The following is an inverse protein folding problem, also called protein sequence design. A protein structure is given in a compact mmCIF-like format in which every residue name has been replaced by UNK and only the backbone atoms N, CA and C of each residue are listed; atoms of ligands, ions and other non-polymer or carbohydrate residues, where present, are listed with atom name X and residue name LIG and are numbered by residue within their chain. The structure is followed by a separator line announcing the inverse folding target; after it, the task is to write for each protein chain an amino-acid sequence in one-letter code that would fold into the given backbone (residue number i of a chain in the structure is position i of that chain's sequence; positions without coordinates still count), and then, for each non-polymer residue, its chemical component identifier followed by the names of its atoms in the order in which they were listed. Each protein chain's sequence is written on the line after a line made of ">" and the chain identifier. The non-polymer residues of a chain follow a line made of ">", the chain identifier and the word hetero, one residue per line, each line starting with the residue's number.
data_IF_753871031499
#
_entry.id   IF_753871031499
#
_cell.length_a   1.000
_cell.length_b   1.000
_cell.length_c   1.000
_cell.angle_alpha   90.00
_cell.angle_beta   90.00
_cell.angle_gamma   90.00
#
_symmetry.space_group_name_H-M   'P 1'
#
loop_
_entity.id
_entity.type
_entity.pdbx_description
1 polymer ?
#
# COMPACT_ATOMS: atom_id res chain seq x y z
N UNK A 1 -17.01 14.69 -14.67
CA UNK A 1 -17.89 15.34 -13.21
C UNK A 1 -18.07 16.63 -13.25
N UNK A 2 -19.52 17.06 -13.11
CA UNK A 2 -20.22 18.08 -12.96
C UNK A 2 -19.21 19.61 -12.87
N UNK A 3 -18.88 20.64 -14.00
CA UNK A 3 -18.04 21.61 -13.63
C UNK A 3 -18.79 22.00 -11.93
N UNK A 4 -19.62 22.68 -11.52
CA UNK A 4 -20.11 23.36 -10.37
C UNK A 4 -19.89 22.37 -9.05
N UNK A 5 -20.06 20.81 -9.19
CA UNK A 5 -19.60 19.62 -8.02
C UNK A 5 -17.90 20.00 -8.18
N UNK A 6 -17.41 20.35 -9.19
CA UNK A 6 -15.75 20.72 -8.74
C UNK A 6 -15.31 21.62 -8.43
N UNK A 7 -16.27 22.73 -9.04
CA UNK A 7 -15.72 24.15 -8.00
C UNK A 7 -16.25 24.21 -6.68
N UNK A 8 -17.00 23.25 -6.36
CA UNK A 8 -17.44 23.37 -4.79
C UNK A 8 -16.37 22.70 -4.04
N UNK A 9 -16.03 21.54 -4.52
CA UNK A 9 -15.15 20.41 -4.01
C UNK A 9 -13.60 21.50 -3.83
N UNK A 10 -13.04 22.00 -4.69
CA UNK A 10 -12.24 22.77 -4.76
C UNK A 10 -12.26 24.00 -4.20
N UNK A 11 -13.24 24.44 -3.72
CA UNK A 11 -13.58 25.92 -2.91
C UNK A 11 -13.55 25.52 -1.13
N UNK A 12 -13.98 23.98 -1.12
CA UNK A 12 -14.26 23.72 0.37
C UNK A 12 -12.75 22.64 0.35
N UNK A 13 -11.85 22.93 -0.44
CA UNK A 13 -10.64 22.36 0.18
C UNK A 13 -9.50 23.13 1.52
N UNK A 14 -8.85 22.33 2.29
CA UNK A 14 -8.28 22.70 3.23
C UNK A 14 -7.22 23.68 2.62
N UNK A 15 -6.53 24.87 3.42
CA UNK A 15 -6.04 25.25 3.24
C UNK A 15 -4.47 24.96 3.43
N UNK A 16 -4.35 23.41 4.11
CA UNK A 16 -3.10 22.85 4.09
C UNK A 16 -2.61 22.06 2.55
N UNK A 17 -3.49 21.58 1.80
CA UNK A 17 -3.69 21.34 0.44
C UNK A 17 -3.00 21.83 -0.41
N UNK A 18 -1.93 21.63 -0.82
CA UNK A 18 -0.74 22.45 -1.65
C UNK A 18 -0.97 21.35 -2.93
N UNK A 19 -1.06 20.01 -3.04
CA UNK A 19 -1.57 19.75 -4.34
C UNK A 19 -3.21 18.69 -4.35
N UNK A 20 -3.48 18.79 -5.27
CA UNK A 20 -4.93 18.39 -5.58
C UNK A 20 -4.86 17.21 -7.06
N UNK A 21 -5.28 16.00 -6.64
CA UNK A 21 -4.96 15.12 -7.65
C UNK A 21 -6.52 14.92 -8.56
N UNK A 22 -6.82 14.74 -9.85
CA UNK A 22 -7.90 14.40 -10.18
C UNK A 22 -7.94 13.21 -10.89
N UNK A 23 -8.32 12.24 -10.95
CA UNK A 23 -8.91 10.72 -11.44
C UNK A 23 -9.89 10.93 -12.14
N UNK A 24 -10.43 10.80 -13.47
CA UNK A 24 -11.61 10.95 -13.86
C UNK A 24 -11.33 9.45 -15.01
N UNK A 25 -12.31 8.18 -14.61
CA UNK A 25 -12.16 6.46 -15.32
C UNK A 25 -13.82 7.07 -16.24
N UNK A 26 -13.10 6.61 -17.38
CA UNK A 26 -14.46 5.71 -18.00
C UNK A 26 -14.66 4.81 -17.84
N UNK A 27 -16.19 4.20 -17.82
CA UNK A 27 -16.18 2.69 -17.85
C UNK A 27 -16.85 2.15 -18.89
N UNK A 28 -15.93 0.94 -19.85
CA UNK A 28 -15.92 0.81 -20.74
C UNK A 28 -17.16 -0.36 -21.07
N UNK A 29 -17.91 -0.14 -21.70
CA UNK A 29 -19.74 -0.84 -21.86
C UNK A 29 -19.09 -2.48 -22.25
N UNK A 30 -17.92 -2.70 -22.91
CA UNK A 30 -17.91 -3.32 -23.60
C UNK A 30 -17.04 -4.74 -23.19
N UNK A 31 -16.20 -4.38 -22.02
CA UNK A 31 -15.20 -5.29 -21.61
C UNK A 31 -16.31 -6.19 -20.54
N UNK A 32 -17.00 -7.24 -21.12
CA UNK A 32 -17.34 -8.33 -20.67
C UNK A 32 -16.33 -9.09 -19.83
N UNK A 33 -15.48 -8.99 -18.35
CA UNK A 33 -14.70 -9.39 -17.78
C UNK A 33 -13.19 -9.24 -17.90
N UNK A 34 -12.48 -8.08 -17.02
CA UNK A 34 -11.25 -7.95 -17.12
C UNK A 34 -10.40 -9.59 -16.39
N UNK A 35 -10.24 -10.82 -17.21
CA UNK A 35 -9.70 -11.77 -16.92
C UNK A 35 -8.04 -11.76 -16.40
N UNK A 36 -7.99 -12.38 -15.37
CA UNK A 36 -6.32 -11.73 -14.74
C UNK A 36 -6.00 -11.63 -13.76
N UNK A 37 -4.94 -11.49 -12.83
CA UNK A 37 -4.87 -10.71 -11.61
C UNK A 37 -4.64 -9.33 -11.57
N UNK A 38 -5.14 -8.66 -10.77
CA UNK A 38 -5.30 -7.26 -10.55
C UNK A 38 -3.73 -6.49 -11.12
N UNK A 39 -2.73 -6.11 -11.86
CA UNK A 39 -1.50 -5.57 -11.52
C UNK A 39 -1.22 -4.34 -10.98
N UNK A 40 -0.80 -3.99 -10.51
CA UNK A 40 -0.54 -2.35 -10.14
C UNK A 40 0.14 -1.30 -11.73
N UNK A 41 -0.14 -2.01 -12.37
CA UNK A 41 0.76 -1.46 -13.73
C UNK A 41 -0.65 -0.48 -14.58
N UNK A 42 -1.68 -1.28 -13.84
CA UNK A 42 -2.79 -0.58 -14.74
C UNK A 42 -3.03 -0.58 -16.11
N UNK A 43 -3.46 -1.78 -16.30
CA UNK A 43 -3.48 -2.02 -18.21
C UNK A 43 -4.26 -0.67 -18.84
N UNK A 44 -3.26 0.11 -19.20
CA UNK A 44 -3.49 1.30 -20.26
C UNK A 44 -4.75 0.95 -21.57
N UNK A 45 -5.41 0.91 -21.72
CA UNK A 45 -6.41 0.52 -22.91
C UNK A 45 -5.68 1.09 -23.93
N UNK A 46 -5.17 0.18 -25.42
CA UNK A 46 -4.63 0.32 -26.52
C UNK A 46 -5.31 1.97 -27.47
N UNK A 47 -5.99 2.19 -27.03
CA UNK A 47 -6.56 3.32 -27.74
C UNK A 47 -6.35 4.57 -26.95
N UNK A 48 -6.56 4.35 -25.75
CA UNK A 48 -5.85 5.65 -25.15
C UNK A 48 -4.89 5.98 -25.54
N UNK A 49 -5.71 7.94 -25.42
CA UNK A 49 -4.48 9.10 -25.64
C UNK A 49 -3.22 9.33 -25.48
N UNK A 50 -2.40 9.93 -26.61
CA UNK A 50 -0.88 9.67 -26.46
C UNK A 50 -0.39 10.02 -24.84
N UNK A 51 -1.16 11.04 -24.02
CA UNK A 51 -0.56 11.37 -22.87
C UNK A 51 -1.12 10.27 -21.80
N UNK A 52 -1.89 9.80 -21.99
CA UNK A 52 -2.37 8.64 -20.91
C UNK A 52 -1.31 7.59 -21.39
N UNK A 53 -0.85 7.05 -22.71
CA UNK A 53 0.11 6.16 -23.06
C UNK A 53 1.69 6.71 -22.47
N UNK A 54 1.79 7.87 -22.77
CA UNK A 54 3.49 8.59 -22.07
C UNK A 54 2.94 8.31 -20.14
N UNK A 55 1.79 7.64 -19.69
CA UNK A 55 2.35 8.00 -18.43
C UNK A 55 3.33 7.03 -17.83
N UNK A 56 4.09 7.39 -16.90
CA UNK A 56 5.34 6.79 -16.49
C UNK A 56 4.71 5.17 -15.01
N UNK A 57 5.28 4.33 -15.35
CA UNK A 57 5.20 3.18 -14.03
C UNK A 57 4.57 4.17 -12.91
N UNK A 58 5.39 5.12 -12.29
CA UNK A 58 5.03 5.76 -11.15
C UNK A 58 4.29 6.15 -10.88
N UNK A 59 3.78 6.99 -12.44
CA UNK A 59 2.16 7.82 -12.46
C UNK A 59 1.11 6.66 -12.54
N UNK A 60 1.49 5.62 -13.05
CA UNK A 60 0.49 4.98 -13.17
C UNK A 60 0.00 3.95 -11.71
N UNK A 61 1.22 3.40 -11.02
CA UNK A 61 1.19 3.44 -9.72
C UNK A 61 0.34 3.89 -8.39
N UNK A 62 0.66 5.13 -8.84
CA UNK A 62 -0.26 6.05 -7.95
C UNK A 62 -1.03 6.40 -8.24
N UNK A 63 -1.74 6.29 -9.72
CA UNK A 63 -3.50 6.39 -9.93
C UNK A 63 -3.80 5.10 -9.86
N UNK A 64 -3.36 3.98 -9.71
CA UNK A 64 -4.12 2.61 -9.29
C UNK A 64 -4.47 2.99 -7.57
N UNK A 65 -3.63 3.12 -6.73
CA UNK A 65 -3.37 3.08 -5.69
C UNK A 65 -4.91 4.26 -5.06
N UNK A 66 -4.01 5.59 -5.58
CA UNK A 66 -5.21 6.68 -4.87
C UNK A 66 -6.53 6.55 -5.31
N UNK A 67 -6.71 5.91 -6.70
CA UNK A 67 -8.17 5.50 -6.62
C UNK A 67 -8.95 4.33 -5.66
N UNK A 68 -7.99 3.60 -5.34
CA UNK A 68 -8.68 2.36 -4.71
C UNK A 68 -8.31 2.30 -3.44
N UNK A 69 -7.72 3.60 -2.74
CA UNK A 69 -7.09 4.01 -1.18
C UNK A 69 -8.31 4.55 -0.35
N UNK A 70 -9.69 4.93 -0.47
CA UNK A 70 -9.95 5.02 0.04
C UNK A 70 -10.68 4.03 1.23
N UNK A 71 -10.66 4.57 2.51
CA UNK A 71 -9.88 3.79 3.55
C UNK A 71 -9.44 2.67 3.59
N UNK A 72 -8.29 2.84 3.10
CA UNK A 72 -7.32 2.26 2.34
C UNK A 72 -6.36 1.61 4.13
N UNK A 73 -6.63 2.47 4.89
CA UNK A 73 -5.76 2.06 6.28
C UNK A 73 -6.58 0.81 6.77
N UNK A 74 -7.84 0.69 6.62
CA UNK A 74 -8.67 -0.31 7.38
C UNK A 74 -8.23 -1.45 6.52
N UNK A 75 -8.70 -1.46 5.25
CA UNK A 75 -8.59 -2.56 4.58
C UNK A 75 -7.22 -3.28 4.37
N UNK A 76 -6.43 -2.16 4.97
CA UNK A 76 -4.90 -2.50 4.87
C UNK A 76 -4.93 -3.53 6.49
N UNK A 77 -5.16 -3.47 7.40
CA UNK A 77 -5.32 -3.73 8.22
C UNK A 77 -5.89 -4.99 8.50
N UNK A 78 -7.05 -5.43 7.93
CA UNK A 78 -7.88 -5.99 7.72
C UNK A 78 -7.32 -7.04 6.90
N UNK A 79 -6.62 -6.72 5.79
CA UNK A 79 -5.78 -8.13 4.90
C UNK A 79 -4.46 -8.29 5.54
N UNK A 80 -3.77 -7.25 6.44
CA UNK A 80 -2.59 -8.53 7.59
C UNK A 80 -3.27 -9.30 8.67
N UNK A 81 -4.83 -8.78 9.33
CA UNK A 81 -5.31 -9.75 10.19
C UNK A 81 -4.92 -11.13 9.28
N UNK A 82 -6.11 -11.14 8.75
CA UNK A 82 -6.25 -12.33 8.06
C UNK A 82 -5.48 -13.25 7.42
N UNK A 83 -3.76 -12.48 6.68
CA UNK A 83 -2.75 -12.73 6.00
C UNK A 83 -1.93 -13.40 7.67
N UNK A 84 -2.35 -13.03 9.03
CA UNK A 84 -1.46 -13.43 9.68
C UNK A 84 -2.55 -14.47 10.50
N UNK A 85 -3.70 -14.43 10.52
CA UNK A 85 -4.20 -15.57 11.07
C UNK A 85 -4.33 -17.13 10.49
N UNK A 86 -3.14 -16.90 9.00
CA UNK A 86 -3.48 -18.02 8.65
C UNK A 86 -2.00 -18.58 9.33
N UNK A 87 -1.10 -17.89 9.89
CA UNK A 87 -0.23 -18.33 10.41
C UNK A 87 -0.18 -19.51 11.16
N UNK A 88 0.86 -20.61 11.29
CA UNK A 88 0.61 -21.97 12.11
C UNK A 88 0.85 -20.98 13.90
N UNK A 89 0.37 -21.63 14.62
CA UNK A 89 0.05 -21.52 15.42
C UNK A 89 1.69 -21.84 16.33
N UNK A 90 2.30 -20.09 16.83
CA UNK A 90 3.46 -20.25 17.57
C UNK A 90 4.63 -19.71 16.27
N UNK A 91 4.07 -19.41 15.33
CA UNK A 91 4.89 -19.11 14.23
C UNK A 91 5.08 -18.00 14.00
N UNK A 92 6.62 -16.86 14.64
CA UNK A 92 6.72 -15.52 15.05
C UNK A 92 6.81 -14.91 13.36
N UNK A 93 6.89 -13.33 13.67
CA UNK A 93 7.23 -12.26 12.48
C UNK A 93 8.50 -12.25 12.71
N UNK A 94 9.43 -12.45 11.61
CA UNK A 94 10.84 -11.80 11.54
C UNK A 94 10.97 -10.30 11.19
N UNK A 95 10.89 -9.16 12.17
CA UNK A 95 10.69 -7.72 11.28
C UNK A 95 11.94 -7.69 11.64
N UNK A 96 12.79 -7.09 10.01
CA UNK A 96 14.62 -6.26 9.95
C UNK A 96 13.89 -4.94 9.78
N UNK A 97 14.57 -4.30 10.18
CA UNK A 97 14.90 -2.97 9.56
C UNK A 97 16.32 -2.46 9.44
N UNK A 98 16.38 -2.18 7.69
CA UNK A 98 17.77 -2.17 6.97
C UNK A 98 18.38 -3.02 7.32
N UNK A 99 19.68 -2.95 8.16
CA UNK A 99 20.79 -4.08 8.64
C UNK A 99 20.81 -4.30 9.97
N UNK A 100 19.98 -3.86 10.61
CA UNK A 100 19.59 -4.51 11.77
C UNK A 100 19.21 -5.76 11.88
N UNK A 101 19.66 -6.35 13.38
CA UNK A 101 19.55 -7.86 14.22
C UNK A 101 17.77 -7.68 13.73
N UNK A 102 17.31 -8.92 13.24
CA UNK A 102 15.98 -8.78 13.09
C UNK A 102 15.31 -9.59 14.57
N UNK A 103 14.12 -8.79 14.72
CA UNK A 103 13.08 -9.19 15.79
C UNK A 103 12.49 -9.72 15.51
N UNK A 104 12.30 -10.95 16.17
CA UNK A 104 11.02 -11.58 16.20
C UNK A 104 9.93 -11.25 17.09
N UNK A 105 8.90 -11.20 16.77
CA UNK A 105 7.35 -10.67 17.34
C UNK A 105 6.10 -11.68 16.90
N UNK A 106 5.50 -11.68 17.66
CA UNK A 106 3.76 -12.62 18.05
C UNK A 106 3.11 -11.56 17.13
N UNK A 107 2.64 -12.46 15.92
CA UNK A 107 1.76 -11.72 15.05
C UNK A 107 0.05 -11.87 15.94
N UNK A 108 0.30 -12.69 16.92
CA UNK A 108 -1.43 -12.51 17.63
C UNK A 108 -1.30 -11.41 18.73
N UNK A 109 -0.34 -10.82 18.89
CA UNK A 109 -0.10 -9.74 20.33
C UNK A 109 0.01 -8.49 19.35
N UNK A 110 -0.77 -8.27 17.81
CA UNK A 110 -0.85 -7.36 17.31
C UNK A 110 -1.96 -6.33 18.03
N UNK A 111 -1.70 -4.77 17.64
CA UNK A 111 -2.47 -4.01 17.52
C UNK A 111 -2.61 -2.93 17.27
N UNK A 112 -4.16 -2.68 16.80
CA UNK A 112 -4.65 -1.12 15.54
C UNK A 112 -4.09 -0.04 16.48
N UNK A 113 -2.93 0.76 16.08
CA UNK A 113 -3.17 2.41 16.80
C UNK A 113 -4.01 3.25 15.37
N UNK A 114 -4.17 4.12 16.18
CA UNK A 114 -5.40 5.30 15.76
C UNK A 114 -5.04 6.60 16.11
N UNK A 115 -4.93 7.04 14.86
CA UNK A 115 -4.49 8.13 14.38
C UNK A 115 -5.52 9.68 14.70
N UNK A 116 -5.21 10.54 14.56
CA UNK A 116 -5.89 11.81 14.04
C UNK A 116 -4.73 12.58 13.61
N UNK A 117 -5.12 12.35 12.19
CA UNK A 117 -4.28 13.42 11.20
C UNK A 117 -5.06 14.93 10.93
N UNK A 118 -4.22 15.99 10.99
CA UNK A 118 -4.72 17.25 10.88
C UNK A 118 -3.90 18.13 9.83
N UNK A 119 -4.80 19.04 8.74
CA UNK A 119 -3.75 19.57 7.98
C UNK A 119 -3.24 18.50 6.91
N UNK A 120 -4.27 17.67 6.31
CA UNK A 120 -4.31 16.89 4.45
C UNK A 120 -3.18 17.58 3.71
N UNK A 121 -2.34 17.11 2.97
CA UNK A 121 -0.98 18.32 2.22
C UNK A 121 -1.84 17.97 1.14
N UNK A 122 -2.32 16.84 0.58
CA UNK A 122 -3.23 15.82 -0.45
C UNK A 122 -4.23 16.25 -0.51
N UNK A 123 -5.12 16.70 -1.96
CA UNK A 123 -6.92 16.25 -1.88
C UNK A 123 -6.81 14.80 -2.99
N UNK A 124 -7.17 14.30 -2.80
CA UNK A 124 -7.41 13.02 -4.38
C UNK A 124 -8.90 13.06 -4.42
N UNK A 125 -9.18 13.33 -5.87
CA UNK A 125 -10.45 13.26 -6.09
C UNK A 125 -10.64 12.38 -7.51
N UNK A 126 -11.37 11.09 -6.90
CA UNK A 126 -11.28 10.22 -8.29
C UNK A 126 -13.04 9.69 -8.41
N UNK A 127 -12.89 10.02 -10.08
CA UNK A 127 -14.41 9.64 -10.57
C UNK A 127 -15.05 9.15 -11.30
N UNK A 128 -16.21 8.39 -12.10
CA UNK A 128 -16.92 7.15 -12.99
C UNK A 128 -16.04 6.02 -12.59
N UNK A 129 -15.70 5.40 -11.17
CA UNK A 129 -15.81 4.39 -10.70
C UNK A 129 -16.59 3.47 -10.96
N UNK A 130 -16.87 2.26 -11.42
CA UNK A 130 -17.96 1.52 -11.63
C UNK A 130 -18.48 1.03 -9.93
N UNK A 131 -20.19 0.77 -9.96
CA UNK A 131 -20.53 0.72 -8.79
C UNK A 131 -20.20 1.47 -7.74
N UNK A 132 -20.23 3.35 -7.64
CA UNK A 132 -20.06 4.28 -6.76
C UNK A 132 -20.63 5.77 -7.60
N UNK A 133 -21.69 6.05 -7.34
CA UNK A 133 -22.25 7.06 -7.52
C UNK A 133 -21.60 8.25 -6.60
N UNK A 134 -20.50 9.17 -7.75
CA UNK A 134 -20.33 10.01 -7.45
C UNK A 134 -18.93 10.30 -7.25
N UNK A 135 -18.16 10.95 -6.55
CA UNK A 135 -16.31 11.18 -6.41
C UNK A 135 -16.52 10.30 -4.90
N UNK A 136 -15.00 9.96 -4.84
CA UNK A 136 -14.47 9.57 -3.97
C UNK A 136 -13.34 10.48 -3.16
N UNK A 137 -13.40 10.72 -2.25
CA UNK A 137 -12.59 11.82 -1.86
C UNK A 137 -11.87 11.48 -0.86
N UNK A 138 -10.04 12.01 -0.82
CA UNK A 138 -9.28 11.71 0.50
C UNK A 138 -8.44 13.12 0.47
N UNK A 139 -8.66 13.54 1.88
CA UNK A 139 -7.95 15.03 2.21
C UNK A 139 -9.20 16.11 1.97
N UNK A 140 -10.57 16.42 1.94
CA UNK A 140 -11.09 16.75 2.21
C UNK A 140 -11.35 17.48 3.13
N UNK A 141 -11.52 16.85 4.18
CA UNK A 141 -11.63 16.98 5.64
C UNK A 141 -10.34 18.13 6.86
N UNK A 142 -10.38 19.42 7.20
CA UNK A 142 -9.39 19.60 7.91
C UNK A 142 -8.63 18.81 8.83
N UNK A 143 -9.30 17.41 8.99
CA UNK A 143 -9.40 16.65 9.78
C UNK A 143 -9.52 14.81 9.13
N UNK A 144 -8.62 14.03 9.81
CA UNK A 144 -8.89 12.61 8.98
C UNK A 144 -8.64 11.51 9.78
N UNK A 145 -8.89 10.46 10.49
CA UNK A 145 -8.70 9.30 10.91
C UNK A 145 -8.15 8.47 10.19
N UNK A 146 -6.45 8.15 10.61
CA UNK A 146 -5.91 6.98 10.17
C UNK A 146 -5.40 5.75 11.27
N UNK A 147 -5.10 4.56 10.53
CA UNK A 147 -5.37 3.44 11.84
C UNK A 147 -4.09 2.48 11.12
N UNK A 148 -3.05 1.78 11.92
CA UNK A 148 -1.68 1.20 11.67
C UNK A 148 -1.83 0.20 12.24
N UNK A 149 -1.70 -1.16 11.85
CA UNK A 149 -1.13 -2.19 12.58
C UNK A 149 0.67 -2.16 13.34
N UNK A 150 0.15 -2.37 14.82
CA UNK A 150 1.44 -2.64 15.85
C UNK A 150 1.61 -3.58 16.31
N UNK A 151 2.70 -4.04 16.54
CA UNK A 151 3.58 -4.64 17.10
C UNK A 151 4.75 -4.70 18.42
N UNK A 152 4.48 -5.20 19.25
CA UNK A 152 5.57 -5.01 21.06
C UNK A 152 6.72 -6.01 20.59
N UNK A 153 7.80 -5.51 21.41
CA UNK A 153 8.84 -6.46 21.37
C UNK A 153 8.76 -6.84 22.50
N UNK A 154 9.09 -8.27 22.96
CA UNK A 154 8.72 -9.27 24.22
C UNK A 154 7.89 -8.96 24.91
N UNK A 155 6.78 -8.68 24.86
CA UNK A 155 5.50 -8.63 25.16
C UNK A 155 5.47 -6.97 26.67
N UNK A 156 6.15 -6.41 25.89
CA UNK A 156 6.50 -4.83 26.86
C UNK A 156 4.45 -4.35 27.13
N UNK A 157 4.02 -4.55 26.06
CA UNK A 157 2.82 -4.05 25.68
C UNK A 157 2.63 -2.67 25.22
N UNK A 158 3.79 -1.89 24.90
CA UNK A 158 3.71 -0.47 24.11
C UNK A 158 4.10 -1.36 22.57
N UNK A 159 3.76 -0.76 21.94
CA UNK A 159 4.19 -0.55 20.49
C UNK A 159 5.22 -0.07 20.00
N UNK A 160 6.39 -1.14 19.48
CA UNK A 160 7.50 -1.17 18.90
C UNK A 160 8.02 -0.68 17.35
N UNK A 161 7.24 -1.60 16.71
CA UNK A 161 6.81 -1.46 14.82
C UNK A 161 5.65 -1.42 14.66
N UNK A 162 5.74 -0.55 13.31
CA UNK A 162 4.57 -0.25 12.87
C UNK A 162 4.37 -0.64 11.32
N UNK A 163 3.49 -1.48 11.06
CA UNK A 163 3.16 -1.62 9.50
C UNK A 163 2.16 -0.98 9.02
N UNK A 164 2.03 -0.19 7.83
CA UNK A 164 1.09 1.00 7.07
C UNK A 164 1.09 0.75 5.81
N UNK A 165 -0.07 0.86 5.09
CA UNK A 165 -0.16 1.33 3.36
C UNK A 165 -0.37 2.90 3.54
N UNK A 166 -0.11 4.03 4.12
CA UNK A 166 -0.53 5.34 3.75
C UNK A 166 -0.31 5.67 2.54
N UNK A 167 0.82 4.99 1.68
CA UNK A 167 0.75 5.20 0.44
C UNK A 167 -0.64 4.98 -0.50
N UNK A 168 -1.18 4.19 -0.16
CA UNK A 168 -2.83 3.64 -0.85
C UNK A 168 -3.54 4.69 -0.83
N UNK A 169 -3.54 5.47 -0.01
CA UNK A 169 -4.36 6.64 0.20
C UNK A 169 -3.71 7.98 0.38
N UNK A 170 -2.66 8.13 0.01
CA UNK A 170 -1.51 9.55 -0.19
C UNK A 170 -0.60 9.47 -1.29
N UNK A 171 -0.56 8.51 -1.84
CA UNK A 171 0.30 8.09 -2.98
C UNK A 171 1.54 8.52 -2.25
N UNK A 172 2.48 9.50 -3.29
CA UNK A 172 3.61 9.65 -3.03
C UNK A 172 4.42 9.82 -1.82
N UNK A 173 3.68 10.91 -1.16
CA UNK A 173 3.51 11.34 0.71
C UNK A 173 3.67 10.38 1.29
N UNK A 174 3.16 9.14 1.00
CA UNK A 174 2.83 8.12 1.63
C UNK A 174 3.74 6.85 1.87
N UNK A 175 4.77 7.37 0.86
CA UNK A 175 5.85 6.34 0.84
C UNK A 175 6.68 5.71 1.79
N UNK A 176 7.40 4.91 2.10
CA UNK A 176 7.99 4.26 3.49
C UNK A 176 9.59 5.66 3.84
N UNK A 177 10.48 5.39 4.26
CA UNK A 177 11.72 5.94 4.59
C UNK A 177 12.71 5.67 3.58
N UNK A 178 12.49 4.50 2.69
CA UNK A 178 12.97 4.13 1.71
C UNK A 178 12.42 4.16 0.39
N UNK A 179 11.42 4.56 0.55
CA UNK A 179 10.12 4.86 -0.64
C UNK A 179 9.90 3.49 -0.86
N UNK A 180 9.38 2.68 -0.34
CA UNK A 180 8.63 1.50 -0.26
C UNK A 180 7.22 1.39 -0.12
N UNK A 181 6.33 0.70 -0.69
CA UNK A 181 5.12 0.33 -0.69
C UNK A 181 4.49 0.57 0.21
N UNK A 182 4.54 -0.12 1.27
CA UNK A 182 4.71 -0.29 2.50
C UNK A 182 5.23 0.05 3.73
N UNK A 183 4.87 1.09 4.60
CA UNK A 183 5.60 1.20 6.00
C UNK A 183 5.70 0.26 6.62
N UNK A 184 7.52 -0.44 7.07
CA UNK A 184 7.59 -1.20 7.82
C UNK A 184 8.78 -0.17 8.99
N UNK A 185 8.77 0.03 10.27
CA UNK A 185 9.17 0.89 10.85
C UNK A 185 9.19 1.02 12.20
N UNK A 186 9.47 2.27 13.02
CA UNK A 186 9.21 2.33 14.72
C UNK A 186 7.88 3.27 14.58
N UNK A 187 7.12 3.25 15.54
CA UNK A 187 5.92 4.27 15.91
C UNK A 187 6.68 5.66 15.24
N UNK A 188 8.04 6.17 15.96
CA UNK A 188 8.79 7.19 16.06
C UNK A 188 8.66 7.65 14.70
N UNK A 189 9.44 6.56 13.86
CA UNK A 189 9.59 6.52 12.34
C UNK A 189 8.26 6.90 11.34
N UNK A 190 7.18 6.24 11.59
CA UNK A 190 5.75 6.52 10.74
C UNK A 190 5.84 7.98 11.35
N UNK A 191 5.45 8.40 12.80
CA UNK A 191 5.15 9.82 12.68
C UNK A 191 5.70 10.80 11.74
N UNK A 192 7.44 10.36 11.84
CA UNK A 192 7.98 11.23 11.03
C UNK A 192 7.87 11.09 9.40
N UNK A 193 7.21 10.26 8.94
CA UNK A 193 7.07 9.91 7.45
C UNK A 193 5.87 10.81 7.16
N UNK A 194 4.91 10.94 8.14
CA UNK A 194 3.69 11.36 8.48
C UNK A 194 3.67 13.25 8.09
N UNK A 195 4.13 13.75 8.42
CA UNK A 195 5.07 15.30 8.29
C UNK A 195 5.46 15.14 6.69
N UNK A 196 4.78 14.20 5.81
CA UNK A 196 4.88 14.74 4.52
C UNK A 196 3.15 14.72 3.84
N UNK A 197 2.43 13.74 4.63
CA UNK A 197 0.92 13.33 3.95
C UNK A 197 0.38 14.75 5.17
N UNK A 198 0.43 15.14 5.91
CA UNK A 198 -0.33 16.30 6.90
C UNK A 198 0.88 17.27 8.08
N UNK A 199 0.10 18.32 8.36
CA UNK A 199 0.63 19.02 9.51
C UNK A 199 0.69 18.21 10.96
N UNK A 200 0.31 17.68 11.38
CA UNK A 200 0.20 16.79 12.25
C UNK A 200 -0.80 15.73 12.79
N UNK A 201 0.19 14.63 13.18
CA UNK A 201 -0.15 13.65 13.68
C UNK A 201 -0.68 13.37 15.08
N UNK A 202 -1.99 12.89 16.03
CA UNK A 202 -1.83 12.66 17.20
C UNK A 202 -2.45 11.00 17.25
N UNK A 203 -2.08 10.41 18.24
CA UNK A 203 -2.70 9.04 18.09
C UNK A 203 -3.46 9.48 19.35
N UNK A 204 -4.40 8.75 19.16
CA UNK A 204 -6.33 8.54 19.93
C UNK A 204 -6.59 7.08 20.23
N UNK A 205 -5.74 6.13 20.24
CA UNK A 205 -6.34 4.88 20.61
C UNK A 205 -5.31 3.67 20.12
N UNK A 206 -5.43 2.95 21.03
CA UNK A 206 -4.66 1.68 20.62
C UNK A 206 -4.94 0.58 21.63
N UNK A 207 -6.33 0.17 21.66
CA UNK A 207 -6.57 -0.68 22.70
C UNK A 207 -7.03 -1.90 21.25
N UNK A 208 -7.80 -1.64 20.31
CA UNK A 208 -8.41 -2.58 19.43
C UNK A 208 -7.12 -3.66 18.94
N UNK A 209 -7.37 -4.97 18.62
CA UNK A 209 -6.68 -5.96 18.30
C UNK A 209 -7.25 -6.32 16.73
N UNK A 210 -8.22 -6.06 16.39
CA UNK A 210 -9.43 -6.59 15.08
C UNK A 210 -9.84 -5.25 14.73
N UNK A 211 -10.01 -5.09 13.20
CA UNK A 211 -11.40 -4.14 12.72
C UNK A 211 -12.27 -5.40 12.84
N UNK A 212 -13.77 -4.23 13.00
CA UNK A 212 -14.65 -4.92 13.19
C UNK A 212 -15.63 -5.18 11.37
N UNK A 213 -16.10 -6.58 11.23
CA UNK A 213 -16.64 -7.23 10.21
C UNK A 213 -17.04 -5.48 9.09
N UNK A 214 -16.84 -5.64 8.20
CA UNK A 214 -17.15 -4.96 6.91
C UNK A 214 -17.85 -5.39 6.15
N UNK A 215 -18.23 -5.04 4.48
CA UNK A 215 -18.20 -5.06 3.32
C UNK A 215 -17.35 -5.79 2.21
N UNK A 216 -16.24 -5.24 3.34
CA UNK A 216 -14.43 -5.85 2.66
C UNK A 216 -14.02 -6.75 3.27
N UNK A 217 -14.76 -7.69 3.94
CA UNK A 217 -14.44 -8.70 4.94
C UNK A 217 -13.63 -10.18 4.16
N UNK A 218 -14.90 -10.69 3.59
CA UNK A 218 -15.06 -11.29 2.79
C UNK A 218 -13.72 -11.42 1.71
N UNK A 219 -13.47 -10.01 0.75
CA UNK A 219 -12.79 -9.47 0.26
C UNK A 219 -10.87 -10.02 0.14
N UNK A 220 -11.00 -9.35 1.48
CA UNK A 220 -9.60 -9.26 2.22
C UNK A 220 -8.91 -10.54 2.59
N UNK A 221 -9.87 -11.41 3.39
CA UNK A 221 -10.06 -12.39 3.24
C UNK A 221 -9.34 -13.84 1.99
N UNK A 222 -10.10 -13.69 1.64
CA UNK A 222 -10.04 -14.38 -0.22
C UNK A 222 -8.49 -13.69 -0.49
N UNK A 223 -7.93 -12.35 -0.43
CA UNK A 223 -7.01 -12.09 -0.98
C UNK A 223 -5.42 -12.68 0.25
N UNK A 224 -5.85 -11.96 1.29
CA UNK A 224 -4.89 -13.23 2.07
C UNK A 224 -4.39 -14.32 1.95
N UNK A 225 -5.62 -15.36 2.00
CA UNK A 225 -5.68 -16.70 1.73
C UNK A 225 -4.80 -16.79 0.40
N UNK A 226 -5.24 -16.24 -0.83
CA UNK A 226 -4.28 -16.16 -2.17
C UNK A 226 -2.78 -15.85 -1.88
N UNK A 227 -2.81 -14.59 -1.33
CA UNK A 227 -1.26 -14.36 -0.56
C UNK A 227 -0.82 -15.51 0.14
N UNK A 228 -1.12 -15.99 0.96
CA UNK A 228 -0.45 -17.33 1.86
C UNK A 228 -0.30 -18.80 0.91
N UNK A 229 -1.28 -18.86 0.30
CA UNK A 229 -0.91 -19.82 -0.90
C UNK A 229 0.12 -19.93 -1.71
N UNK A 230 0.81 -18.43 -2.08
CA UNK A 230 1.75 -17.89 -3.09
C UNK A 230 3.05 -17.88 -2.14
N UNK A 231 2.62 -17.35 -1.17
CA UNK A 231 3.77 -17.31 -0.55
C UNK A 231 4.15 -18.76 0.55
N UNK A 232 3.76 -19.92 0.27
CA UNK A 232 3.80 -21.32 0.42
C UNK A 232 4.37 -22.13 -0.45
N UNK A 233 3.88 -21.62 -1.16
CA UNK A 233 4.64 -22.14 -3.00
C UNK A 233 5.55 -21.67 -3.28
N UNK A 234 6.41 -20.69 -3.25
CA UNK A 234 7.28 -19.60 -3.35
C UNK A 234 8.57 -20.24 -3.83
N UNK A 235 8.75 -20.68 -3.77
CA UNK A 235 10.06 -21.68 -4.47
C UNK A 235 9.85 -22.41 -5.63
N UNK A 236 8.66 -22.38 -6.36
CA UNK A 236 8.05 -23.06 -7.29
C UNK A 236 7.37 -21.69 -8.17
N UNK A 237 6.65 -21.14 -7.89
CA UNK A 237 5.32 -19.74 -8.12
C UNK A 237 6.45 -19.02 -8.78
N UNK A 238 7.24 -18.05 -8.11
CA UNK A 238 8.23 -16.92 -8.06
C UNK A 238 7.14 -15.75 -8.20
N UNK A 239 7.42 -14.40 -7.97
CA UNK A 239 7.14 -13.18 -8.19
C UNK A 239 7.78 -11.91 -8.60
N UNK A 240 7.39 -11.56 -9.06
CA UNK A 240 7.99 -9.64 -8.61
C UNK A 240 8.20 -9.42 -7.51
N UNK A 241 9.43 -9.20 -6.59
CA UNK A 241 9.37 -8.42 -4.96
C UNK A 241 8.99 -7.09 -4.81
N UNK A 242 8.60 -6.06 -6.05
CA UNK A 242 8.16 -4.88 -5.87
C UNK A 242 6.86 -4.90 -6.61
N UNK A 243 5.62 -5.59 -7.64
CA UNK A 243 4.28 -5.70 -7.66
C UNK A 243 3.89 -6.68 -7.10
N UNK A 244 4.29 -8.30 -7.07
CA UNK A 244 3.73 -8.89 -6.98
C UNK A 244 3.17 -9.96 -8.21
N UNK A 245 3.30 -9.15 -8.98
CA UNK A 245 3.69 -10.30 -10.40
C UNK A 245 3.62 -11.71 -10.73
N UNK A 246 2.99 -12.44 -10.32
CA UNK A 246 3.70 -14.12 -10.49
C UNK A 246 4.29 -14.19 -11.87
N UNK A 247 5.49 -15.29 -12.10
CA UNK A 247 6.00 -15.81 -12.78
C UNK A 247 5.13 -16.50 -14.33
N UNK A 248 4.26 -16.83 -14.10
CA UNK A 248 2.60 -17.25 -14.94
C UNK A 248 2.91 -16.21 -15.81
N UNK A 249 2.53 -15.05 -15.45
CA UNK A 249 1.80 -13.84 -15.82
C UNK A 249 3.24 -13.22 -17.18
N UNK A 250 4.24 -12.72 -15.84
CA UNK A 250 5.30 -12.16 -17.07
C UNK A 250 6.66 -12.93 -16.42
N UNK A 251 8.04 -12.70 -17.33
CA UNK A 251 8.95 -13.80 -17.43
C UNK A 251 9.89 -12.40 -16.67
N UNK A 252 10.39 -13.03 -15.41
CA UNK A 252 10.78 -12.56 -14.12
C UNK A 252 12.80 -12.68 -14.64
N UNK A 253 12.99 -11.34 -13.99
CA UNK A 253 14.75 -11.41 -14.24
C UNK A 253 14.97 -11.69 -12.65
N UNK A 254 16.23 -11.66 -12.44
CA UNK A 254 17.25 -11.98 -11.40
C UNK A 254 17.50 -10.74 -11.00
N UNK A 255 17.57 -10.36 -9.60
CA UNK A 255 18.65 -9.02 -8.98
C UNK A 255 19.77 -9.08 -9.99
N UNK A 256 19.87 -8.18 -10.61
CA UNK A 256 21.35 -8.10 -11.24
C UNK A 256 22.72 -8.28 -10.23
N UNK A 257 22.52 -7.75 -9.34
CA UNK A 257 23.50 -7.60 -7.89
C UNK A 257 24.24 -8.92 -7.30
N UNK A 258 23.16 -9.26 -6.66
CA UNK A 258 23.50 -10.86 -6.14
C UNK A 258 22.75 -12.17 -6.79
N UNK A 259 22.12 -12.26 -8.37
CA UNK A 259 21.85 -12.97 -8.71
C UNK A 259 20.92 -14.03 -8.49
N UNK A 260 20.53 -13.86 -6.88
CA UNK A 260 19.31 -14.68 -6.18
C UNK A 260 18.11 -15.05 -7.05
N UNK A 261 17.76 -16.03 -6.92
CA UNK A 261 16.60 -17.01 -7.44
C UNK A 261 15.50 -16.53 -7.28
N UNK A 262 15.73 -16.33 -5.38
CA UNK A 262 14.24 -15.93 -4.48
C UNK A 262 13.95 -14.27 -4.57
N UNK A 263 14.64 -13.69 -5.40
CA UNK A 263 14.37 -12.01 -5.76
C UNK A 263 14.43 -11.84 -6.68
N UNK A 264 13.29 -11.46 -7.57
CA UNK A 264 13.27 -11.54 -8.61
C UNK A 264 12.06 -10.20 -9.22
N UNK A 265 12.43 -9.90 -10.56
CA UNK A 265 11.69 -8.56 -10.86
C UNK A 265 11.13 -8.85 -12.27
N UNK A 266 9.74 -8.40 -12.30
CA UNK A 266 9.17 -8.30 -14.13
C UNK A 266 9.65 -7.50 -14.57
N UNK A 267 10.50 -6.04 -14.43
CA UNK A 267 10.92 -5.33 -15.44
C UNK A 267 12.41 -4.33 -14.67
N UNK A 268 13.65 -4.23 -14.79
CA UNK A 268 14.61 -3.29 -14.40
C UNK A 268 13.94 -2.24 -13.76
N UNK A 269 12.68 -1.65 -13.90
CA UNK A 269 12.63 -0.43 -13.56
C UNK A 269 11.98 -1.15 -11.62
N UNK A 270 11.28 -1.69 -12.00
CA UNK A 270 10.94 -2.55 -10.72
C UNK A 270 12.17 -2.97 -9.54
N UNK A 271 13.06 -3.39 -10.23
CA UNK A 271 14.09 -3.63 -9.84
C UNK A 271 14.91 -2.18 -8.78
N UNK A 272 15.00 -1.45 -9.29
CA UNK A 272 15.70 -0.18 -9.53
C UNK A 272 14.58 0.60 -8.45
N UNK A 273 13.04 0.38 -8.00
CA UNK A 273 12.62 0.74 -7.05
C UNK A 273 12.62 0.34 -5.94
N UNK A 274 12.75 -1.14 -5.70
CA UNK A 274 12.81 -2.24 -5.00
C UNK A 274 14.49 -1.91 -3.93
N UNK A 275 15.53 -1.59 -5.18
CA UNK A 275 17.12 -1.51 -4.69
C UNK A 275 17.17 -0.88 -3.84
N UNK A 276 16.43 0.24 -3.05
CA UNK A 276 16.30 1.26 -2.14
C UNK A 276 16.04 0.63 -1.06
N UNK A 277 15.52 -1.04 -0.83
CA UNK A 277 15.25 -1.62 0.71
C UNK A 277 15.95 -2.97 0.29
N UNK A 278 16.49 -3.65 -1.06
CA UNK A 278 16.78 -5.07 -0.91
C UNK A 278 18.61 -4.47 -0.96
N UNK A 279 18.93 -3.51 -1.19
CA UNK A 279 20.38 -2.97 -1.33
C UNK A 279 20.89 -3.25 0.32
N UNK A 280 19.97 -3.50 1.40
CA UNK A 280 20.31 -3.40 2.91
C UNK A 280 20.07 -5.65 3.08
N UNK A 281 19.90 -6.06 2.19
CA UNK A 281 19.51 -7.52 2.04
C UNK A 281 20.42 -8.47 1.42
N UNK A 282 20.81 -7.57 0.52
CA UNK A 282 21.61 -8.06 -1.01
C UNK A 282 22.78 -8.82 -0.88
N UNK A 283 23.02 -10.21 -0.99
CA UNK A 283 24.01 -10.96 -0.12
C UNK A 283 24.48 -10.95 -1.92
N UNK A 284 25.37 -9.64 -2.52
CA UNK A 284 26.30 -9.58 -3.63
C UNK A 284 27.17 -10.61 -3.36
N UNK A 285 27.42 -11.49 -4.60
CA UNK A 285 28.92 -11.97 -4.38
C UNK A 285 29.79 -11.19 -4.52
N UNK A 286 30.63 -11.79 -3.35
CA UNK A 286 32.35 -11.02 -3.35
C UNK A 286 33.28 -11.34 -4.48
N UNK A 287 32.79 -11.20 -5.64
CA UNK A 287 33.70 -11.60 -6.35
C UNK A 287 35.58 -10.81 -5.98
#
# INVERSE_FOLDING_TARGET
>A
MDPEVRRQILGSKPASVNQVRLHVFGIDSDSDEVTGTPSMNDIIHPDASPELQALTFAQRESIYHESRGHDGCYKAILLYQHLFDLCPAGQKLSIQIKNEAPVLVDPSARKILEFKMNGPKLLTISTGLKGKDGAILTGLGQESSHSVLGFSCRGSGVVDFVVDMTRMQWGEAGRGSFGETCYLGTEAGFVDIMANVCDGVKEVGHDATHVGPSEHTMTMEACATRVWERWNNRDKEGWCDYCGVGASEWPLLDCSACKETKLRYCCKEHQRAAWKLHKFTCEKKKT
#
